data_IF_960027996482
#
_entry.id   IF_960027996482
#
_cell.length_a   1.000
_cell.length_b   1.000
_cell.length_c   1.000
_cell.angle_alpha   90.00
_cell.angle_beta   90.00
_cell.angle_gamma   90.00
#
_symmetry.space_group_name_H-M   'P 1'
#
loop_
_entity.id
_entity.type
_entity.pdbx_description
1 polymer ?
#
# COMPACT_ATOMS: atom_id res chain seq x y z
N UNK A 1 0.81 -29.79 16.40
CA UNK A 1 0.75 -28.57 15.55
C UNK A 1 0.93 -27.79 16.46
N UNK A 2 2.35 -26.69 16.31
CA UNK A 2 2.70 -25.07 16.46
C UNK A 2 1.41 -25.07 15.59
N UNK A 3 0.39 -23.94 16.90
CA UNK A 3 -0.72 -23.14 16.23
C UNK A 3 0.12 -21.83 15.89
N UNK A 4 0.63 -21.77 14.65
CA UNK A 4 0.85 -20.38 13.94
C UNK A 4 -0.48 -19.49 14.41
N UNK A 5 -0.23 -17.87 15.01
CA UNK A 5 -1.21 -17.13 14.95
C UNK A 5 -0.83 -16.51 14.07
N UNK A 6 -1.68 -16.08 12.61
CA UNK A 6 -1.36 -15.02 12.12
C UNK A 6 -2.43 -13.87 11.85
N UNK A 7 -1.81 -13.00 12.27
CA UNK A 7 -3.07 -11.61 12.42
C UNK A 7 -3.66 -11.26 10.76
N UNK A 8 -4.51 -11.80 10.59
CA UNK A 8 -4.91 -10.85 9.00
C UNK A 8 -5.36 -9.91 9.08
N UNK A 9 -4.81 -8.81 8.85
CA UNK A 9 -5.60 -7.44 8.89
C UNK A 9 -6.36 -7.66 7.30
N UNK A 10 -7.20 -8.95 7.21
CA UNK A 10 -8.03 -8.84 5.96
C UNK A 10 -9.50 -8.92 6.24
N UNK A 11 -9.82 -7.72 6.53
CA UNK A 11 -11.36 -6.85 6.36
C UNK A 11 -11.79 -5.62 5.08
N UNK A 12 -11.55 -6.24 3.94
CA UNK A 12 -11.73 -5.53 2.56
C UNK A 12 -11.01 -4.51 2.49
N UNK A 13 -10.30 -4.15 1.40
CA UNK A 13 -9.26 -3.18 0.92
C UNK A 13 -9.04 -2.36 0.64
N UNK A 14 -8.34 -1.93 1.37
CA UNK A 14 -8.26 -0.30 2.49
C UNK A 14 -7.02 0.02 3.56
N UNK A 15 -5.98 -0.99 3.58
CA UNK A 15 -5.55 -1.30 4.95
C UNK A 15 -4.43 -0.20 5.64
N UNK A 16 -3.83 0.39 3.91
CA UNK A 16 -3.20 1.83 4.49
C UNK A 16 -4.13 3.19 4.81
N UNK A 17 -4.92 3.69 4.10
CA UNK A 17 -5.97 4.52 4.87
C UNK A 17 -6.76 4.24 5.87
N UNK A 18 -6.60 2.78 5.90
CA UNK A 18 -7.49 2.80 7.48
C UNK A 18 -6.51 2.98 8.98
N UNK A 19 -5.00 2.31 8.35
CA UNK A 19 -4.27 1.84 9.76
C UNK A 19 -3.24 3.21 10.25
N UNK A 20 -2.26 3.98 8.60
CA UNK A 20 -1.43 4.65 8.60
C UNK A 20 -1.96 5.72 9.24
N UNK A 21 -2.55 6.17 8.34
CA UNK A 21 -3.03 7.99 9.00
C UNK A 21 -1.76 8.64 8.44
N UNK A 22 -1.44 9.96 8.77
CA UNK A 22 -0.43 11.24 8.51
C UNK A 22 -0.38 10.97 7.45
N UNK A 23 -1.56 11.33 6.03
CA UNK A 23 -1.11 11.63 4.97
C UNK A 23 -0.69 12.71 4.27
N UNK A 24 -0.10 14.06 4.59
CA UNK A 24 0.49 14.53 4.62
C UNK A 24 2.07 15.37 5.25
N UNK A 25 2.52 14.21 6.22
CA UNK A 25 3.27 13.90 6.91
C UNK A 25 4.79 13.42 6.18
N UNK A 26 5.51 13.64 7.01
CA UNK A 26 7.19 13.42 6.20
C UNK A 26 7.13 13.00 4.89
N UNK A 27 7.06 14.35 4.40
CA UNK A 27 6.91 14.46 2.76
C UNK A 27 6.40 13.23 2.31
N UNK A 28 5.52 12.26 2.47
CA UNK A 28 4.17 12.17 1.69
C UNK A 28 3.22 12.69 0.36
N UNK A 29 3.18 12.42 -0.36
CA UNK A 29 2.31 13.31 -1.34
C UNK A 29 1.25 12.50 -1.42
N UNK A 30 -0.26 12.94 -2.03
CA UNK A 30 -1.17 12.46 -2.29
C UNK A 30 -1.13 10.84 -3.20
N UNK A 31 -1.89 9.61 -3.13
CA UNK A 31 -2.07 8.51 -3.75
C UNK A 31 -3.71 8.96 -4.50
N UNK A 32 -4.13 7.62 -4.97
CA UNK A 32 -5.17 8.08 -6.09
C UNK A 32 -6.26 7.74 -4.25
N UNK A 33 -6.28 7.12 -3.64
CA UNK A 33 -7.59 6.75 -2.53
C UNK A 33 -7.94 8.46 -1.66
N UNK A 34 -6.21 9.34 -1.64
CA UNK A 34 -6.50 10.29 -0.85
C UNK A 34 -7.45 11.56 -1.76
N UNK A 35 -7.46 11.76 -2.91
CA UNK A 35 -8.04 12.21 -3.83
C UNK A 35 -9.22 11.63 -3.86
N UNK A 36 -9.99 10.33 -4.25
CA UNK A 36 -10.94 10.08 -3.85
C UNK A 36 -11.68 10.46 -1.98
N UNK A 37 -10.97 10.32 -1.59
CA UNK A 37 -11.63 10.38 -0.22
C UNK A 37 -12.40 11.95 -0.20
N UNK A 38 -10.98 12.56 -0.29
CA UNK A 38 -11.47 14.37 -0.38
C UNK A 38 -12.12 15.10 -1.67
N UNK A 39 -12.60 14.43 -2.16
CA UNK A 39 -13.87 14.44 -3.21
C UNK A 39 -14.95 14.04 -2.53
N UNK A 40 -14.97 13.40 -1.20
CA UNK A 40 -16.05 13.07 -0.65
C UNK A 40 -17.12 11.35 -1.85
N UNK A 41 -16.52 11.02 -2.13
CA UNK A 41 -16.72 9.63 -2.93
C UNK A 41 -16.90 8.48 -1.65
N UNK A 42 -15.94 8.77 -0.50
CA UNK A 42 -16.46 7.51 0.28
C UNK A 42 -17.93 7.52 1.33
N UNK A 43 -18.26 6.54 1.16
CA UNK A 43 -19.64 6.16 1.65
C UNK A 43 -20.30 7.06 2.45
N UNK A 44 -19.09 7.11 3.84
CA UNK A 44 -19.46 7.71 5.11
C UNK A 44 -18.51 9.31 5.18
N UNK A 45 -17.94 9.38 3.76
CA UNK A 45 -17.33 10.99 2.97
C UNK A 45 -16.18 10.58 4.41
N UNK A 46 -15.66 9.77 4.90
CA UNK A 46 -15.01 9.66 6.00
C UNK A 46 -13.18 10.26 4.84
N UNK A 47 -12.01 10.65 5.57
CA UNK A 47 -10.87 10.75 4.67
C UNK A 47 -9.97 9.78 5.40
N UNK A 48 -8.54 9.43 5.30
CA UNK A 48 -7.31 8.68 5.26
C UNK A 48 -6.54 9.38 6.26
N UNK A 49 -7.10 10.78 6.40
CA UNK A 49 -6.03 11.74 7.10
C UNK A 49 -5.14 11.40 8.31
N UNK A 50 -6.35 10.78 8.95
CA UNK A 50 -5.58 10.28 10.27
C UNK A 50 -5.75 8.82 10.85
N UNK A 51 -6.69 8.39 10.35
CA UNK A 51 -7.28 6.82 10.51
C UNK A 51 -6.84 6.42 11.95
N UNK A 52 -6.63 4.92 12.13
CA UNK A 52 -6.18 4.24 13.07
C UNK A 52 -4.81 4.93 13.77
N UNK A 53 -3.53 5.72 13.08
CA UNK A 53 -2.96 6.52 13.62
C UNK A 53 -1.71 5.73 13.87
N UNK A 54 -1.18 4.47 13.06
CA UNK A 54 -0.20 3.42 13.21
C UNK A 54 0.86 4.18 12.93
N UNK A 55 0.95 5.47 12.13
CA UNK A 55 2.10 6.00 11.61
C UNK A 55 2.83 6.65 13.39
N UNK A 56 2.31 7.30 14.04
CA UNK A 56 2.77 7.65 15.36
C UNK A 56 2.57 6.60 16.50
N UNK A 57 1.69 5.76 16.83
CA UNK A 57 1.46 4.63 17.53
C UNK A 57 1.99 3.55 17.01
N UNK A 58 3.15 3.19 15.94
CA UNK A 58 3.40 1.87 15.77
C UNK A 58 3.72 1.01 16.59
N UNK A 59 4.58 1.59 17.78
CA UNK A 59 5.31 0.88 18.73
C UNK A 59 4.72 0.15 19.80
N UNK A 60 3.22 0.86 20.24
CA UNK A 60 2.10 0.42 21.00
C UNK A 60 1.26 -0.54 20.55
N UNK A 61 1.18 -0.52 18.62
CA UNK A 61 0.17 -1.26 17.86
C UNK A 61 1.17 -2.48 18.08
N UNK A 62 2.28 -2.77 18.10
CA UNK A 62 3.42 -3.81 18.05
C UNK A 62 3.53 -4.58 19.14
N UNK A 63 3.68 -3.98 20.14
CA UNK A 63 3.26 -4.57 21.83
C UNK A 63 2.03 -4.73 21.82
N UNK A 64 0.78 -4.86 21.14
CA UNK A 64 -0.36 -5.26 21.32
C UNK A 64 -0.05 -6.61 20.59
N UNK A 65 0.15 -6.48 19.69
CA UNK A 65 0.63 -7.61 18.29
C UNK A 65 1.46 -8.90 19.05
N UNK A 66 2.46 -8.76 19.95
CA UNK A 66 3.51 -9.00 21.08
C UNK A 66 2.14 -9.74 22.05
N UNK A 67 1.59 -9.40 22.88
CA UNK A 67 0.88 -9.67 24.03
C UNK A 67 -0.22 -9.86 23.60
N UNK A 68 -0.84 -10.38 22.08
CA UNK A 68 -1.66 -11.41 21.74
C UNK A 68 -1.27 -12.55 21.23
N UNK A 69 -0.01 -12.67 21.04
CA UNK A 69 0.78 -13.78 20.47
C UNK A 69 0.57 -13.86 18.94
N UNK A 70 1.15 -12.90 18.18
CA UNK A 70 1.26 -12.81 16.93
C UNK A 70 2.33 -13.24 16.29
N UNK A 71 2.76 -14.23 15.55
CA UNK A 71 3.70 -15.00 14.67
C UNK A 71 4.38 -14.25 14.05
N UNK A 72 3.27 -13.05 13.23
CA UNK A 72 3.40 -12.73 11.75
C UNK A 72 2.77 -11.50 11.66
N UNK A 73 3.20 -10.13 10.79
CA UNK A 73 2.19 -9.26 10.80
C UNK A 73 2.39 -9.24 8.77
N UNK A 74 1.40 -8.40 8.50
CA UNK A 74 1.52 -8.38 7.58
C UNK A 74 0.82 -6.90 7.32
N UNK A 75 1.38 -6.01 6.23
CA UNK A 75 1.62 -4.38 6.52
C UNK A 75 1.67 -3.95 4.65
N UNK A 76 1.68 -3.10 4.44
CA UNK A 76 1.75 -2.39 3.21
C UNK A 76 2.49 -1.14 3.03
N UNK A 77 3.46 -1.26 2.36
CA UNK A 77 4.31 0.14 2.32
C UNK A 77 3.94 0.68 1.09
N UNK A 78 3.38 2.54 1.78
CA UNK A 78 2.74 3.18 0.86
C UNK A 78 3.96 4.16 -0.28
N UNK A 79 3.67 3.50 -1.46
CA UNK A 79 4.64 3.99 -2.44
C UNK A 79 4.55 5.35 -2.75
N UNK A 80 3.65 6.30 -2.62
CA UNK A 80 4.03 7.90 -1.98
C UNK A 80 3.95 8.41 -1.24
N UNK A 81 4.94 7.51 0.15
CA UNK A 81 5.55 7.83 1.03
C UNK A 81 7.13 7.66 1.05
N UNK A 82 7.16 6.37 0.57
CA UNK A 82 8.59 6.22 -0.26
C UNK A 82 9.03 6.83 -1.43
N UNK A 83 8.28 6.72 -2.48
CA UNK A 83 8.65 7.63 -3.69
C UNK A 83 7.98 8.88 -3.64
N UNK A 84 7.96 10.16 -3.30
CA UNK A 84 6.87 11.32 -3.36
C UNK A 84 6.48 11.36 -4.80
N UNK A 85 5.26 11.26 -5.26
CA UNK A 85 4.86 11.60 -6.75
C UNK A 85 5.17 10.09 -7.45
N UNK A 86 5.48 9.46 -7.11
CA UNK A 86 5.71 7.93 -7.71
C UNK A 86 6.79 7.65 -8.31
N UNK A 87 7.85 8.89 -8.62
CA UNK A 87 9.00 8.79 -9.37
C UNK A 87 10.12 10.04 -8.75
N UNK A 88 11.42 9.30 -8.43
CA UNK A 88 12.30 10.85 -8.15
C UNK A 88 13.42 10.03 -6.97
N UNK A 89 13.65 10.87 -6.16
CA UNK A 89 14.47 11.09 -5.19
C UNK A 89 13.33 9.95 -4.10
N UNK A 90 14.53 8.88 -3.66
CA UNK A 90 13.80 8.33 -2.52
C UNK A 90 13.36 9.54 -1.18
N UNK A 91 12.54 9.38 -0.50
CA UNK A 91 12.27 10.18 0.70
C UNK A 91 12.80 9.38 2.08
N UNK A 92 14.13 9.88 2.46
CA UNK A 92 14.62 9.30 3.89
C UNK A 92 13.47 9.27 4.83
N UNK A 93 12.50 10.17 4.76
CA UNK A 93 11.37 10.16 6.49
C UNK A 93 10.45 9.14 5.89
N UNK A 94 10.01 9.23 5.10
CA UNK A 94 9.26 7.87 4.54
C UNK A 94 9.98 6.42 4.66
N UNK A 95 11.48 6.35 4.10
CA UNK A 95 11.99 5.45 4.32
C UNK A 95 12.44 4.94 6.09
N UNK A 96 12.85 6.03 7.21
CA UNK A 96 12.99 5.79 8.29
C UNK A 96 11.16 5.45 8.94
N UNK A 97 10.62 5.74 8.44
CA UNK A 97 9.05 5.29 9.26
C UNK A 97 9.08 3.51 9.06
N UNK A 98 9.36 2.90 8.05
CA UNK A 98 9.24 1.71 7.87
C UNK A 98 10.27 0.98 8.36
N UNK A 99 11.72 1.90 8.37
CA UNK A 99 12.54 0.85 9.30
C UNK A 99 12.50 0.70 11.05
N UNK A 100 11.81 2.00 11.11
CA UNK A 100 11.47 1.72 12.62
C UNK A 100 10.33 1.06 12.73
N UNK A 101 9.35 0.69 12.02
CA UNK A 101 8.09 -0.56 11.89
C UNK A 101 8.95 -2.19 11.90
N UNK A 102 9.79 -1.66 11.23
CA UNK A 102 10.54 -3.09 10.88
C UNK A 102 11.33 -4.24 12.34
N UNK A 103 11.89 -2.54 12.54
CA UNK A 103 12.74 -3.10 13.65
C UNK A 103 12.23 -3.53 14.60
N UNK A 104 11.00 -2.81 15.48
CA UNK A 104 10.15 -2.84 16.30
C UNK A 104 9.16 -4.38 16.00
N UNK A 105 8.85 -4.44 15.24
CA UNK A 105 8.56 -5.84 15.02
C UNK A 105 8.97 -6.65 15.13
N UNK A 106 10.55 -7.20 14.58
CA UNK A 106 11.14 -7.83 14.43
C UNK A 106 12.19 -7.80 16.75
N UNK A 107 12.29 -7.20 16.45
CA UNK A 107 12.38 -6.67 18.32
C UNK A 107 11.72 -7.57 18.87
N UNK A 108 10.39 -7.95 18.39
CA UNK A 108 8.98 -8.59 19.18
C UNK A 108 8.71 -10.04 18.89
N UNK A 109 9.76 -10.31 17.67
CA UNK A 109 9.90 -11.71 17.64
C UNK A 109 9.04 -12.11 16.27
N UNK A 110 7.70 -10.61 15.75
CA UNK A 110 6.97 -10.90 15.07
C UNK A 110 7.81 -10.73 13.23
N UNK A 111 7.65 -11.80 12.39
CA UNK A 111 8.05 -11.92 10.94
C UNK A 111 6.72 -10.83 10.34
N UNK A 112 7.42 -9.54 9.78
CA UNK A 112 6.99 -8.88 9.22
C UNK A 112 6.52 -9.27 7.33
N UNK A 113 5.57 -9.12 7.08
CA UNK A 113 4.78 -9.78 5.98
C UNK A 113 4.35 -8.46 4.93
N UNK A 114 5.31 -8.34 3.65
CA UNK A 114 5.12 -6.87 3.06
C UNK A 114 4.67 -6.95 1.99
N UNK A 115 3.45 -5.63 1.45
CA UNK A 115 2.74 -5.65 0.49
C UNK A 115 3.36 -4.57 -0.13
N UNK A 116 4.08 -4.51 -1.15
CA UNK A 116 4.39 -3.64 -2.00
C UNK A 116 3.23 -2.53 -3.11
N UNK A 117 2.47 -2.98 -3.48
CA UNK A 117 0.84 -2.09 -4.19
C UNK A 117 -0.14 -2.66 -3.44
N UNK A 118 -0.73 -1.77 -2.42
CA UNK A 118 -1.93 -2.32 -2.13
C UNK A 118 -3.44 -0.84 -2.20
N UNK A 119 -3.41 -0.98 -3.54
CA UNK A 119 -4.25 -0.05 -3.94
C UNK A 119 -4.11 1.53 -3.81
N UNK A 120 -3.01 1.67 -3.82
CA UNK A 120 -2.49 3.33 -3.10
C UNK A 120 -1.42 3.95 -3.85
N UNK A 121 -1.95 4.10 -5.19
CA UNK A 121 -1.11 4.39 -6.38
C UNK A 121 -0.80 6.18 -5.60
N UNK A 122 0.34 6.22 -6.03
CA UNK A 122 0.49 7.85 -6.52
C UNK A 122 -0.18 8.54 -7.04
N UNK A 123 -1.17 9.23 -7.14
CA UNK A 123 -1.75 10.57 -7.99
C UNK A 123 -1.68 10.49 -9.00
N UNK A 124 -0.28 11.29 -8.78
CA UNK A 124 0.57 11.92 -10.05
C UNK A 124 0.77 11.05 -11.23
N UNK A 125 1.05 9.74 -10.72
CA UNK A 125 1.09 8.14 -12.09
C UNK A 125 -0.92 8.32 -12.61
N UNK A 126 -1.27 8.33 -11.87
CA UNK A 126 -2.63 8.39 -12.47
C UNK A 126 -3.25 9.70 -13.34
N UNK A 127 -2.32 10.55 -13.06
CA UNK A 127 -2.88 12.06 -13.65
C UNK A 127 -2.34 11.95 -14.69
N UNK A 128 -1.01 11.47 -14.87
CA UNK A 128 0.25 11.86 -16.07
C UNK A 128 -0.09 10.73 -17.06
N UNK A 129 -0.39 9.26 -16.88
CA UNK A 129 -0.92 8.28 -17.71
C UNK A 129 -1.95 7.10 -17.79
N UNK A 130 -2.73 7.58 -16.91
CA UNK A 130 -3.86 6.84 -16.07
C UNK A 130 -3.43 5.71 -15.71
N UNK A 131 -2.14 5.30 -14.66
CA UNK A 131 -1.66 4.53 -13.72
C UNK A 131 -1.08 3.52 -14.45
N UNK A 132 -2.65 2.53 -13.63
CA UNK A 132 -2.11 1.02 -14.09
C UNK A 132 -2.73 0.26 -15.15
N UNK A 133 -3.45 1.37 -16.07
CA UNK A 133 -3.64 0.85 -17.45
C UNK A 133 -3.17 0.99 -18.46
N UNK A 134 -1.73 1.93 -18.61
CA UNK A 134 -0.37 2.80 -19.13
C UNK A 134 0.56 1.11 -18.74
N UNK A 135 1.46 0.69 -19.64
CA UNK A 135 2.45 -0.24 -19.65
C UNK A 135 3.22 0.27 -18.69
N UNK A 136 3.85 2.11 -19.10
CA UNK A 136 4.52 2.54 -18.39
C UNK A 136 4.47 2.12 -16.79
N UNK A 137 3.48 1.91 -16.20
CA UNK A 137 3.60 1.74 -14.46
C UNK A 137 4.40 0.89 -14.34
N UNK A 138 5.38 -0.47 -15.57
CA UNK A 138 5.79 -1.80 -15.08
C UNK A 138 6.99 -1.11 -15.03
N UNK A 139 7.55 -0.18 -15.92
CA UNK A 139 8.75 0.89 -14.99
C UNK A 139 9.01 1.47 -13.96
N UNK A 140 8.01 2.00 -13.56
CA UNK A 140 7.83 2.95 -12.42
C UNK A 140 7.66 2.28 -11.27
N UNK A 141 7.02 0.89 -11.59
CA UNK A 141 6.84 0.12 -9.95
C UNK A 141 8.07 -0.68 -10.14
N UNK A 142 8.78 -1.08 -10.68
CA UNK A 142 10.26 -2.08 -11.21
C UNK A 142 11.24 -0.97 -10.09
N UNK A 143 10.89 0.10 -10.44
CA UNK A 143 12.08 1.31 -9.65
C UNK A 143 11.51 1.28 -8.54
N UNK A 144 10.66 1.39 -7.66
CA UNK A 144 10.34 1.39 -6.65
C UNK A 144 10.16 0.27 -5.54
N UNK A 145 10.10 -0.79 -6.17
CA UNK A 145 10.27 -2.44 -5.95
C UNK A 145 11.87 -2.14 -5.27
N UNK A 146 12.59 -2.19 -6.40
CA UNK A 146 13.98 -1.79 -6.02
C UNK A 146 14.44 -1.17 -5.12
N UNK A 147 13.73 0.14 -5.02
CA UNK A 147 14.08 0.84 -3.41
C UNK A 147 13.73 0.14 -2.56
N UNK A 148 12.21 -0.93 -2.81
CA UNK A 148 12.17 -1.54 -1.18
C UNK A 148 13.27 -2.59 -0.64
N UNK A 149 13.28 -2.71 -1.65
CA UNK A 149 14.09 -4.23 -1.68
C UNK A 149 15.51 -3.94 -1.33
N UNK A 150 15.86 -2.82 -1.88
CA UNK A 150 17.05 -2.03 -1.47
C UNK A 150 17.45 -2.01 0.22
N UNK A 151 16.82 -1.05 0.73
CA UNK A 151 16.30 -0.38 1.65
C UNK A 151 15.60 -1.40 3.07
N UNK A 152 15.05 -2.30 2.47
CA UNK A 152 14.71 -3.12 3.43
C UNK A 152 14.46 -4.60 3.65
N UNK A 153 15.18 -5.21 2.50
CA UNK A 153 15.21 -6.72 2.14
C UNK A 153 16.27 -7.17 2.91
N UNK A 154 17.13 -6.68 3.30
CA UNK A 154 18.39 -7.16 4.48
C UNK A 154 17.19 -7.96 5.78
N UNK A 155 16.17 -7.29 6.17
CA UNK A 155 15.33 -8.05 7.03
C UNK A 155 14.28 -8.58 6.43
N UNK A 156 13.62 -8.38 5.62
CA UNK A 156 12.24 -8.71 4.89
C UNK A 156 12.83 -9.97 3.95
N UNK A 157 11.80 -11.43 4.79
CA UNK A 157 11.78 -12.57 3.60
C UNK A 157 10.24 -12.55 2.89
N UNK A 158 9.40 -12.23 3.43
CA UNK A 158 8.01 -12.59 2.69
C UNK A 158 7.57 -11.31 2.75
N UNK A 159 7.56 -11.06 1.18
CA UNK A 159 7.13 -10.03 -0.15
C UNK A 159 5.70 -10.31 -1.11
N UNK A 160 4.58 -9.57 -0.85
CA UNK A 160 3.66 -9.74 -1.79
C UNK A 160 4.00 -8.14 -3.20
N UNK A 161 3.65 -8.88 -3.80
CA UNK A 161 3.85 -7.24 -4.80
C UNK A 161 2.97 -6.84 -5.27
N UNK A 162 1.50 -7.29 -5.53
CA UNK A 162 0.35 -6.19 -4.95
C UNK A 162 -0.62 -7.08 -4.92
N UNK A 163 -1.35 -7.21 -4.03
CA UNK A 163 -2.70 -7.04 -3.26
C UNK A 163 -3.93 -7.40 -4.24
N UNK A 164 -4.52 -8.54 -4.14
CA UNK A 164 -6.23 -8.62 -4.77
C UNK A 164 -5.68 -7.51 -5.85
N UNK A 165 -5.17 -8.54 -7.14
CA UNK A 165 -4.84 -7.96 -8.44
C UNK A 165 -5.76 -7.87 -9.17
N UNK A 166 -6.72 -8.77 -9.07
CA UNK A 166 -8.47 -9.01 -9.35
C UNK A 166 -9.40 -7.41 -9.13
N UNK A 167 -9.12 -6.63 -7.87
CA UNK A 167 -10.16 -6.48 -7.30
C UNK A 167 -10.07 -4.83 -7.59
N UNK A 168 -8.82 -4.49 -7.68
CA UNK A 168 -8.65 -2.83 -8.79
C UNK A 168 -9.23 -2.84 -9.61
N UNK A 169 -8.95 -3.66 -10.72
CA UNK A 169 -9.61 -3.33 -11.96
C UNK A 169 -11.06 -3.67 -12.10
N UNK A 170 -11.68 -4.64 -11.11
CA UNK A 170 -13.09 -4.67 -10.86
C UNK A 170 -13.82 -3.47 -10.42
N UNK A 171 -13.08 -3.12 -9.17
CA UNK A 171 -13.89 -2.26 -8.35
C UNK A 171 -13.62 -0.85 -9.44
N UNK A 172 -12.69 -0.70 -9.49
CA UNK A 172 -12.16 0.98 -10.00
C UNK A 172 -12.07 1.36 -10.84
N UNK A 173 -12.19 0.16 -12.28
CA UNK A 173 -12.77 0.46 -14.13
C UNK A 173 -13.69 -0.17 -14.14
N UNK A 174 -14.65 -1.32 -14.08
CA UNK A 174 -15.81 -1.90 -14.32
C UNK A 174 -16.65 -1.52 -13.23
N UNK A 175 -16.79 -1.59 -12.27
CA UNK A 175 -18.21 -0.74 -11.42
C UNK A 175 -18.10 0.38 -10.92
N UNK A 176 -17.04 1.15 -10.95
CA UNK A 176 -16.67 2.17 -10.56
C UNK A 176 -17.15 2.77 -9.14
N UNK A 177 -16.90 1.51 -7.84
CA UNK A 177 -16.73 1.88 -6.52
C UNK A 177 -15.52 2.31 -5.89
N UNK A 178 -14.30 1.84 -6.89
CA UNK A 178 -13.42 2.47 -5.96
C UNK A 178 -12.29 3.48 -7.23
N UNK A 179 -11.52 3.74 -6.52
CA UNK A 179 -10.88 4.85 -7.35
C UNK A 179 -10.15 4.52 -8.77
N UNK A 180 -10.21 4.52 -9.78
CA UNK A 180 -10.32 5.91 -10.51
C UNK A 180 -11.16 6.46 -10.65
N UNK A 181 -12.49 5.52 -10.07
CA UNK A 181 -14.01 5.60 -10.19
C UNK A 181 -14.48 5.93 -11.65
N UNK A 182 -13.51 4.67 -12.62
CA UNK A 182 -14.08 5.26 -14.10
C UNK A 182 -15.11 4.04 -14.71
N UNK A 183 -15.84 4.05 -14.94
CA UNK A 183 -17.28 3.09 -15.59
C UNK A 183 -16.99 3.06 -17.04
N UNK A 184 -15.68 2.22 -17.62
CA UNK A 184 -15.82 2.14 -19.12
C UNK A 184 -15.89 0.72 -19.33
N UNK A 185 -16.01 -0.09 -20.65
CA UNK A 185 -16.22 -1.62 -20.79
C UNK A 185 -14.84 -1.83 -20.35
N UNK A 186 -15.48 -3.73 -20.37
CA UNK A 186 -14.48 -4.48 -19.61
C UNK A 186 -13.12 -4.75 -20.27
N UNK A 187 -12.83 -3.86 -21.23
CA UNK A 187 -11.55 -3.69 -21.81
C UNK A 187 -10.49 -3.13 -21.19
N UNK A 188 -10.90 -2.26 -20.38
CA UNK A 188 -9.95 -1.53 -18.82
C UNK A 188 -9.34 -2.31 -18.25
N UNK A 189 -10.68 -3.24 -17.53
CA UNK A 189 -10.03 -4.21 -16.88
C UNK A 189 -9.20 -5.17 -16.99
N UNK A 190 -9.56 -5.64 -18.39
CA UNK A 190 -8.55 -6.96 -19.33
C UNK A 190 -7.11 -5.95 -18.97
N UNK A 191 -7.14 -5.03 -19.65
CA UNK A 191 -5.66 -4.27 -19.58
C UNK A 191 -5.12 -3.98 -18.38
N UNK A 192 -5.74 -3.25 -17.24
CA UNK A 192 -5.45 -3.51 -16.29
C UNK A 192 -4.60 -4.90 -15.19
N UNK A 193 -5.51 -5.95 -15.39
CA UNK A 193 -5.15 -7.28 -15.06
C UNK A 193 -4.31 -7.65 -15.91
N UNK A 194 -3.89 -7.29 -17.18
CA UNK A 194 -3.01 -7.75 -17.95
C UNK A 194 -1.61 -7.24 -17.62
N UNK A 195 -1.59 -6.17 -17.27
CA UNK A 195 -0.25 -5.49 -16.15
C UNK A 195 0.07 -5.60 -14.95
N UNK A 196 -0.82 -6.31 -14.23
CA UNK A 196 -0.58 -6.78 -13.02
C UNK A 196 -0.06 -7.93 -13.42
N UNK A 197 -0.05 -8.71 -14.14
CA UNK A 197 0.81 -9.63 -14.24
C UNK A 197 1.64 -9.78 -14.84
N UNK A 198 2.03 -8.62 -15.20
CA UNK A 198 3.22 -8.31 -15.83
C UNK A 198 4.37 -8.00 -15.00
N UNK A 199 3.95 -7.00 -13.77
CA UNK A 199 4.52 -7.01 -12.54
C UNK A 199 5.00 -7.70 -11.64
N UNK A 200 4.70 -9.59 -11.52
CA UNK A 200 4.61 -10.29 -10.81
C UNK A 200 6.13 -11.56 -11.90
N UNK A 201 6.47 -11.18 -12.64
CA UNK A 201 7.12 -11.87 -13.82
C UNK A 201 8.86 -11.38 -13.61
#
# INVERSE_FOLDING_TARGET
>A
MPKEQFAWCNLLGFNLMKVEGAAAEGGRTPCIWDTFAHEGRTEDKRTGDIAADQYHKYKEDVKLMHDMGLDAYRFSISWSRVIPNGRGPVNPQGVQYYNNLINELKKYGIEPHVTLLHFDLPQSLEDEYSGLLSPKIVEDFTAYADVCFREFGDRLKYWITVNEPNIEPILGHDLGIFPPNHCSSSLASIAAMGIHLLNHM
#
